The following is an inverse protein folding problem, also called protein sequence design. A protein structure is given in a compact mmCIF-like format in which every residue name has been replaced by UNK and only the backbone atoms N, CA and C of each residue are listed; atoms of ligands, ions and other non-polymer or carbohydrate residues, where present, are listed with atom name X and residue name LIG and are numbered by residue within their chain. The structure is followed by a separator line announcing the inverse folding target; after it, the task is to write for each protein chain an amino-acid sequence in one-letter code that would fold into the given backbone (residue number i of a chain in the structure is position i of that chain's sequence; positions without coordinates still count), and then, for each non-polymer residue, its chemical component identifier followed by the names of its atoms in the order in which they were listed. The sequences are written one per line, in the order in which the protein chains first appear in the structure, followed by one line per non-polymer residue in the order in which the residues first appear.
data_IF_716739865744
#
_entry.id   IF_716739865744
#
_cell.length_a   1.000
_cell.length_b   1.000
_cell.length_c   1.000
_cell.angle_alpha   90.00
_cell.angle_beta   90.00
_cell.angle_gamma   90.00
#
_symmetry.space_group_name_H-M   'P 1'
#
loop_
_entity.id
_entity.type
_entity.pdbx_description
1 polymer ?
#
# COMPACT_ATOMS: atom_id res chain seq x y z
N UNK A 1 -14.14 48.30 27.48
CA UNK A 1 -13.15 47.65 26.53
C UNK A 1 -12.90 46.36 25.80
N UNK A 2 -13.27 45.55 25.18
CA UNK A 2 -13.16 44.26 24.99
C UNK A 2 -11.43 44.06 24.06
N UNK A 3 -10.42 43.26 25.02
CA UNK A 3 -9.47 43.11 23.90
C UNK A 3 -8.99 41.63 24.19
N UNK A 4 -9.16 40.74 23.29
CA UNK A 4 -8.79 39.97 22.61
C UNK A 4 -7.83 38.69 23.37
N UNK A 5 -8.97 37.56 23.57
CA UNK A 5 -8.35 36.26 23.57
C UNK A 5 -7.49 35.91 22.09
N UNK A 6 -6.05 36.41 22.89
CA UNK A 6 -5.03 34.97 21.54
C UNK A 6 -5.43 33.49 22.29
N UNK A 7 -6.20 33.15 21.38
CA UNK A 7 -6.56 31.23 20.96
C UNK A 7 -5.42 31.19 20.31
N UNK A 8 -3.51 30.45 20.55
CA UNK A 8 -3.34 29.41 20.20
C UNK A 8 -3.83 28.45 19.69
N UNK A 9 -4.11 28.11 18.43
CA UNK A 9 -4.45 27.18 18.26
C UNK A 9 -3.22 25.67 17.94
N UNK A 10 -2.78 25.03 19.21
CA UNK A 10 -1.81 24.56 18.47
C UNK A 10 -2.39 23.39 17.85
N UNK A 11 -1.53 23.69 16.51
CA UNK A 11 -2.02 22.51 15.48
C UNK A 11 -1.54 21.00 16.18
N UNK A 12 -2.63 19.73 16.58
CA UNK A 12 -2.22 18.83 17.06
C UNK A 12 -1.76 17.54 16.36
N UNK A 13 -0.14 17.43 16.21
CA UNK A 13 0.93 16.59 15.93
C UNK A 13 -0.19 15.26 16.17
N UNK A 14 -0.91 14.96 15.43
CA UNK A 14 -1.87 13.83 15.35
C UNK A 14 -0.17 12.60 15.45
N UNK A 15 0.19 12.03 16.10
CA UNK A 15 1.18 10.54 15.77
C UNK A 15 1.01 9.40 14.99
N UNK A 16 0.16 9.97 13.91
CA UNK A 16 -0.17 9.00 13.32
C UNK A 16 0.50 8.42 12.18
N UNK A 17 1.23 6.90 12.26
CA UNK A 17 1.78 6.32 11.04
C UNK A 17 1.47 7.09 9.99
N UNK A 18 2.79 8.28 9.88
CA UNK A 18 3.05 9.09 9.08
C UNK A 18 2.93 8.32 7.29
N UNK A 19 2.12 8.95 6.66
CA UNK A 19 1.59 8.30 5.70
C UNK A 19 3.31 7.78 4.57
N UNK A 20 3.20 6.61 4.65
CA UNK A 20 4.60 5.89 4.09
C UNK A 20 5.02 6.44 2.81
N UNK A 21 5.51 6.85 2.06
CA UNK A 21 5.91 6.98 1.05
C UNK A 21 6.00 6.07 -0.13
N UNK A 22 5.42 6.35 -0.90
CA UNK A 22 5.32 5.12 -1.81
C UNK A 22 6.64 4.20 -2.16
N UNK A 23 7.81 5.69 -2.26
CA UNK A 23 9.44 4.81 -2.55
C UNK A 23 9.61 3.86 -1.63
N UNK A 24 9.16 3.91 0.04
CA UNK A 24 9.64 3.37 1.22
C UNK A 24 9.10 1.83 1.20
N UNK A 25 7.66 1.79 0.24
CA UNK A 25 6.89 0.75 0.30
C UNK A 25 7.31 0.07 -0.89
N UNK A 26 7.45 0.33 -2.00
CA UNK A 26 8.63 0.20 -2.91
C UNK A 26 9.88 -0.84 -2.15
N UNK A 27 10.65 -0.45 -1.79
CA UNK A 27 11.89 -0.36 -1.19
C UNK A 27 11.66 -1.64 -0.27
N UNK A 28 10.46 -1.48 0.44
CA UNK A 28 10.07 -2.77 1.17
C UNK A 28 10.30 -4.43 0.45
N UNK A 29 8.79 -3.87 -0.47
CA UNK A 29 8.89 -5.11 -1.46
C UNK A 29 10.15 -5.81 -2.32
N UNK A 30 11.26 -4.45 -2.50
CA UNK A 30 12.10 -5.25 -3.50
C UNK A 30 13.18 -5.76 -2.80
N UNK A 31 13.33 -5.20 -1.50
CA UNK A 31 14.25 -6.31 -0.23
C UNK A 31 13.80 -7.50 0.00
N UNK A 32 12.59 -7.65 0.34
CA UNK A 32 11.81 -8.86 0.96
C UNK A 32 10.60 -9.57 -0.43
N UNK A 33 11.43 -9.51 -1.36
CA UNK A 33 10.34 -10.46 -2.91
C UNK A 33 11.76 -10.82 -3.53
N UNK A 34 11.69 -12.37 -4.09
CA UNK A 34 12.21 -12.43 -5.44
C UNK A 34 11.98 -11.79 -6.33
N UNK A 35 13.66 -11.51 -6.70
CA UNK A 35 12.92 -10.28 -8.01
C UNK A 35 13.10 -11.02 -9.22
N UNK A 36 13.74 -11.84 -9.60
CA UNK A 36 13.40 -12.76 -10.56
C UNK A 36 12.06 -13.62 -10.82
N UNK A 37 10.91 -13.39 -10.05
CA UNK A 37 9.96 -14.15 -10.32
C UNK A 37 8.95 -12.92 -10.72
N UNK A 38 9.11 -13.05 -12.09
CA UNK A 38 8.41 -11.77 -12.89
C UNK A 38 6.91 -11.73 -12.67
N UNK A 39 5.90 -12.94 -12.52
CA UNK A 39 4.90 -12.80 -11.82
C UNK A 39 4.91 -11.71 -10.55
N UNK A 40 5.50 -11.99 -9.26
CA UNK A 40 5.23 -11.24 -8.25
C UNK A 40 5.74 -9.74 -8.22
N UNK A 41 6.73 -9.52 -9.16
CA UNK A 41 7.44 -8.46 -9.68
C UNK A 41 5.67 -7.44 -9.90
N UNK A 42 5.60 -8.08 -11.12
CA UNK A 42 4.39 -7.23 -11.30
C UNK A 42 3.00 -7.53 -10.87
N UNK A 43 2.68 -8.24 -9.93
CA UNK A 43 1.77 -7.45 -9.11
C UNK A 43 2.19 -7.05 -7.78
N UNK A 44 3.69 -6.59 -7.75
CA UNK A 44 3.80 -5.11 -7.01
C UNK A 44 3.79 -4.12 -7.64
N UNK A 45 4.23 -4.41 -8.78
CA UNK A 45 3.83 -3.10 -9.47
C UNK A 45 2.41 -2.57 -9.72
N UNK A 46 1.35 -3.56 -9.97
CA UNK A 46 0.25 -3.06 -9.97
C UNK A 46 -0.21 -2.31 -7.89
N UNK A 47 0.46 -3.43 -7.25
CA UNK A 47 -0.30 -2.83 -6.09
C UNK A 47 0.45 -1.54 -5.67
N UNK A 48 1.45 -1.16 -6.41
CA UNK A 48 2.08 0.80 -6.15
C UNK A 48 1.06 1.11 -7.05
N UNK A 49 0.82 1.31 -8.35
CA UNK A 49 -0.20 2.16 -9.17
C UNK A 49 -1.48 2.53 -8.55
N UNK A 50 -2.17 1.29 -7.93
CA UNK A 50 -3.55 0.93 -7.07
C UNK A 50 -3.32 2.16 -6.03
N UNK A 51 -2.15 1.94 -5.40
CA UNK A 51 -2.23 2.55 -4.03
C UNK A 51 -1.50 4.57 -4.58
N UNK A 52 -0.97 4.35 -5.91
CA UNK A 52 -0.97 5.91 -6.29
C UNK A 52 -2.32 6.50 -6.72
N UNK A 53 -3.49 5.61 -7.10
CA UNK A 53 -4.71 6.57 -7.86
C UNK A 53 -5.48 6.48 -6.46
N UNK A 54 -5.07 5.38 -5.12
CA UNK A 54 -6.12 5.61 -4.21
C UNK A 54 -5.65 6.68 -3.23
N UNK A 55 -4.21 7.17 -3.31
CA UNK A 55 -3.88 8.43 -2.77
C UNK A 55 -4.59 10.17 -3.28
N UNK A 56 -4.74 9.69 -4.47
CA UNK A 56 -5.51 10.65 -5.71
C UNK A 56 -6.86 11.04 -5.16
N UNK A 57 -7.70 9.77 -5.28
CA UNK A 57 -8.76 9.99 -4.79
C UNK A 57 -9.30 10.44 -3.18
N UNK A 58 -8.49 10.11 -2.52
CA UNK A 58 -8.44 10.65 -1.38
C UNK A 58 -7.95 12.09 -1.05
N UNK A 59 -7.53 12.64 -1.53
CA UNK A 59 -6.89 14.03 -1.97
C UNK A 59 -8.52 15.06 -2.87
N UNK A 60 -9.36 13.81 -3.88
CA UNK A 60 -10.50 14.45 -4.08
C UNK A 60 -11.10 14.37 -3.04
N UNK A 61 -11.22 13.39 -2.20
CA UNK A 61 -12.07 13.45 -1.01
C UNK A 61 -12.07 14.91 0.04
N UNK A 62 -11.02 14.79 0.11
CA UNK A 62 -10.39 15.78 1.05
C UNK A 62 -10.52 17.22 0.43
N UNK A 63 -10.64 17.37 -0.83
CA UNK A 63 -10.88 18.55 -2.24
C UNK A 63 -12.56 19.12 -1.64
N UNK A 64 -13.24 17.81 -2.27
CA UNK A 64 -14.49 18.50 -3.00
C UNK A 64 -15.25 18.08 -1.78
N UNK A 65 -14.93 17.29 -0.75
CA UNK A 65 -15.94 16.80 0.66
C UNK A 65 -16.66 15.41 0.62
N UNK A 66 -17.24 15.09 1.16
CA UNK A 66 -17.93 13.47 0.93
C UNK A 66 -19.35 13.78 0.53
N UNK A 67 -19.42 15.24 0.03
CA UNK A 67 -20.92 14.97 -0.84
C UNK A 67 -20.37 16.04 -1.69
N UNK A 68 -20.80 16.44 -2.74
CA UNK A 68 -20.74 17.50 -4.11
C UNK A 68 -22.18 17.33 -4.37
N UNK A 69 -22.18 19.11 -4.67
CA UNK A 69 -23.70 19.50 -5.38
C UNK A 69 -23.70 19.76 -7.06
N UNK A 70 -24.28 19.31 -7.43
CA UNK A 70 -24.42 19.16 -8.88
C UNK A 70 -25.42 20.22 -9.34
N UNK A 71 -25.36 21.34 -10.37
CA UNK A 71 -26.17 21.84 -11.08
C UNK A 71 -26.59 21.86 -12.59
N UNK A 72 -27.82 21.60 -12.66
CA UNK A 72 -28.14 21.07 -14.24
C UNK A 72 -29.25 22.53 -14.32
N UNK A 73 -28.93 23.21 -15.13
CA UNK A 73 -29.85 24.00 -15.84
C UNK A 73 -30.13 25.10 -14.20
N UNK A 74 -31.57 25.31 -14.06
CA UNK A 74 -31.56 25.72 -12.30
C UNK A 74 -32.11 24.83 -11.48
N UNK A 75 -31.32 23.39 -11.47
CA UNK A 75 -31.78 22.55 -10.46
C UNK A 75 -30.30 22.44 -9.66
N UNK A 76 -30.47 21.95 -8.20
CA UNK A 76 -29.47 21.66 -7.66
C UNK A 76 -29.82 20.45 -6.69
N UNK A 77 -28.75 19.69 -6.86
CA UNK A 77 -29.09 18.38 -6.29
C UNK A 77 -27.19 17.89 -5.29
N UNK A 78 -27.74 17.49 -3.99
CA UNK A 78 -26.61 17.19 -3.39
C UNK A 78 -26.52 15.58 -3.71
N UNK A 79 -25.39 14.92 -3.88
CA UNK A 79 -24.93 13.28 -3.87
C UNK A 79 -23.51 13.08 -3.44
N UNK A 80 -23.69 12.13 -2.67
CA UNK A 80 -22.04 11.25 -2.71
C UNK A 80 -21.13 11.89 -3.25
N UNK A 81 -19.99 12.19 -2.80
CA UNK A 81 -18.94 12.22 -3.65
C UNK A 81 -18.47 10.88 -4.83
N UNK A 82 -18.66 10.74 -5.93
CA UNK A 82 -18.29 9.89 -6.35
C UNK A 82 -16.94 9.09 -6.53
N UNK A 83 -15.85 9.76 -5.92
CA UNK A 83 -14.70 9.12 -5.59
C UNK A 83 -14.14 8.29 -4.50
N UNK A 84 -14.66 8.30 -3.40
CA UNK A 84 -15.63 7.65 -2.23
C UNK A 84 -15.87 6.43 -2.74
N UNK A 85 -17.06 5.63 -3.16
CA UNK A 85 -16.97 4.14 -3.64
C UNK A 85 -15.79 3.75 -4.96
N UNK A 86 -15.68 4.33 -5.27
CA UNK A 86 -14.42 3.65 -6.01
C UNK A 86 -12.94 3.48 -5.13
N UNK A 87 -12.60 4.53 -4.01
CA UNK A 87 -11.74 4.11 -3.23
C UNK A 87 -12.13 3.18 -2.57
N UNK A 88 -13.03 2.38 -2.14
CA UNK A 88 -13.50 1.70 -1.29
C UNK A 88 -13.58 0.42 -2.39
N UNK A 89 -13.58 -0.02 -3.43
CA UNK A 89 -13.25 -0.65 -4.23
C UNK A 89 -11.56 -0.33 -4.56
N UNK A 90 -10.86 0.73 -4.83
CA UNK A 90 -9.55 0.39 -4.81
C UNK A 90 -8.81 -0.12 -3.75
N UNK A 91 -9.43 -0.08 -2.25
CA UNK A 91 -9.06 -0.54 -0.90
C UNK A 91 -9.13 -2.42 -1.01
N UNK A 92 -10.38 -2.38 -1.54
CA UNK A 92 -10.41 -3.87 -1.51
C UNK A 92 -9.27 -4.59 -2.33
N UNK A 93 -9.31 -4.08 -3.38
CA UNK A 93 -8.16 -4.62 -4.50
C UNK A 93 -6.18 -4.75 -4.21
N UNK A 94 -6.64 -3.64 -2.93
CA UNK A 94 -4.97 -3.19 -2.44
C UNK A 94 -4.95 -4.20 -1.60
N UNK A 95 -6.08 -4.69 -0.66
CA UNK A 95 -5.87 -5.76 0.27
C UNK A 95 -5.65 -7.25 -0.32
N UNK A 96 -6.14 -7.44 -1.18
CA UNK A 96 -6.00 -8.67 -2.07
C UNK A 96 -5.02 -9.15 -2.86
N UNK A 97 -3.85 -7.82 -3.62
CA UNK A 97 -2.94 -8.02 -3.88
C UNK A 97 -2.06 -8.13 -2.87
N UNK A 98 -1.96 -7.43 -1.66
CA UNK A 98 -1.33 -7.24 -0.46
C UNK A 98 -1.12 -8.84 0.33
N UNK A 99 -2.30 -9.37 0.53
CA UNK A 99 -2.09 -10.95 0.91
C UNK A 99 -1.81 -11.92 -0.08
N UNK A 100 -2.08 -11.85 -2.25
CA UNK A 100 -1.14 -12.67 -2.56
C UNK A 100 0.47 -12.37 -2.71
N UNK A 101 0.74 -11.05 -2.65
CA UNK A 101 1.81 -11.14 -2.38
C UNK A 101 3.10 -11.73 -1.60
N UNK A 102 2.54 -11.10 -0.20
CA UNK A 102 2.85 -12.51 1.22
C UNK A 102 2.70 -13.13 1.10
N UNK A 103 1.56 -13.76 0.38
CA UNK A 103 1.39 -15.86 0.44
C UNK A 103 2.45 -16.05 -0.66
N UNK A 104 2.78 -15.28 -1.77
CA UNK A 104 4.34 -15.89 -2.58
C UNK A 104 5.83 -15.97 -1.95
N UNK A 105 5.60 -14.54 -0.80
CA UNK A 105 6.92 -14.80 -0.82
C UNK A 105 7.07 -15.29 0.78
N UNK A 106 6.11 -15.47 1.58
CA UNK A 106 6.29 -16.94 2.11
C UNK A 106 6.60 -18.29 1.95
N UNK A 107 5.71 -18.75 0.63
CA UNK A 107 5.77 -19.77 0.41
C UNK A 107 7.17 -19.66 -0.50
N UNK A 108 7.72 -18.87 -0.96
CA UNK A 108 9.44 -19.01 -1.19
C UNK A 108 10.22 -18.83 -0.64
N UNK A 109 10.02 -18.50 0.75
CA UNK A 109 11.10 -18.87 2.24
C UNK A 109 11.02 -20.13 2.33
N UNK A 110 9.82 -20.37 2.54
CA UNK A 110 9.58 -22.12 2.79
C UNK A 110 10.31 -22.80 2.06
N UNK A 111 9.82 -23.09 0.62
CA UNK A 111 10.77 -23.67 0.00
C UNK A 111 12.54 -23.98 -0.03
N UNK A 112 12.94 -22.46 0.31
CA UNK A 112 14.10 -22.55 0.20
C UNK A 112 15.01 -23.03 1.58
N UNK A 113 14.38 -23.10 2.65
CA UNK A 113 14.50 -23.16 3.70
C UNK A 113 14.70 -24.60 3.77
N UNK A 114 13.24 -25.52 3.66
CA UNK A 114 13.36 -27.06 3.13
C UNK A 114 14.48 -27.66 2.58
N UNK A 115 14.68 -26.72 1.96
CA UNK A 115 15.82 -27.21 0.37
C UNK A 115 17.35 -27.49 0.95
N UNK A 116 17.68 -26.12 1.64
CA UNK A 116 19.00 -26.28 3.08
C UNK A 116 19.11 -26.93 3.76
N UNK A 117 18.08 -27.73 4.53
CA UNK A 117 18.23 -28.27 5.57
C UNK A 117 18.35 -29.99 4.89
N UNK A 118 17.90 -30.63 3.38
CA UNK A 118 18.31 -31.73 2.97
C UNK A 118 19.52 -31.41 2.08
N UNK A 119 20.11 -30.23 2.14
CA UNK A 119 21.65 -30.79 1.13
C UNK A 119 22.71 -31.64 1.98
N UNK A 120 23.04 -32.48 1.03
CA UNK A 120 23.47 -33.89 1.48
C UNK A 120 25.06 -33.00 1.64
N UNK A 121 25.70 -33.23 2.97
CA UNK A 121 26.43 -33.00 3.47
C UNK A 121 28.07 -33.57 3.05
N UNK A 122 28.38 -32.97 1.93
CA UNK A 122 29.80 -33.75 1.16
C UNK A 122 30.83 -34.16 2.01
N UNK A 123 30.74 -35.28 2.81
CA UNK A 123 31.59 -35.51 3.69
C UNK A 123 32.77 -35.90 2.72
N UNK A 124 33.93 -35.14 2.61
CA UNK A 124 35.25 -35.77 2.07
C UNK A 124 35.70 -37.57 2.67
N UNK A 125 36.42 -38.10 2.05
CA UNK A 125 37.22 -39.14 1.57
C UNK A 125 37.99 -39.18 0.52
N UNK A 126 38.12 -38.88 -0.50
CA UNK A 126 38.95 -39.55 -1.77
C UNK A 126 40.56 -39.66 -1.46
N UNK A 127 41.06 -40.73 -0.24
CA UNK A 127 41.72 -40.90 0.03
C UNK A 127 42.91 -42.07 -0.49
N UNK A 128 43.45 -41.44 -1.72
CA UNK A 128 43.89 -42.55 -2.97
C UNK A 128 45.73 -43.06 -1.53
N UNK A 129 45.91 -44.00 -1.82
CA UNK A 129 46.91 -44.87 -1.30
C UNK A 129 47.13 -45.89 -1.70
#
# INVERSE_FOLDING_TARGET
MSSTSQKKEKKLKRGGVGSLSLSKIEEYFKNNSDQDNILLQEKIARYLDLKKLYKKLGTAIQKDGATITVENGNQKFTKVNPAIPEKEKLNTQLLNLENEIFKTIKSTKSTIENHAQNAPSSSSKGGLV
#
